data_IF_169457520387
#
_entry.id   IF_169457520387
#
_cell.length_a   1.000
_cell.length_b   1.000
_cell.length_c   1.000
_cell.angle_alpha   90.00
_cell.angle_beta   90.00
_cell.angle_gamma   90.00
#
_symmetry.space_group_name_H-M   'P 1'
#
loop_
_entity.id
_entity.type
_entity.pdbx_description
1 polymer ?
#
# COMPACT_ATOMS: atom_id res chain seq x y z
N UNK A 1 -0.62 14.21 7.82
CA UNK A 1 -1.72 13.65 8.95
C UNK A 1 -2.14 12.63 7.47
N UNK A 2 -2.70 13.27 6.23
CA UNK A 2 -3.39 12.20 5.33
C UNK A 2 -2.31 10.79 5.25
N UNK A 3 -0.84 11.04 5.33
CA UNK A 3 0.13 9.99 4.40
C UNK A 3 0.00 8.83 5.96
N UNK A 4 0.20 9.40 6.47
CA UNK A 4 0.22 8.71 8.29
C UNK A 4 -0.70 7.65 8.47
N UNK A 5 -1.72 8.34 8.42
CA UNK A 5 -3.07 7.71 8.29
C UNK A 5 -3.14 6.62 7.26
N UNK A 6 -3.10 7.21 6.00
CA UNK A 6 -2.58 5.50 4.64
C UNK A 6 -2.05 4.76 5.07
N UNK A 7 -0.89 5.55 5.56
CA UNK A 7 0.13 4.22 5.52
C UNK A 7 0.02 2.90 6.64
N UNK A 8 -0.50 3.34 7.62
CA UNK A 8 -1.51 2.46 8.61
C UNK A 8 -2.31 1.86 8.47
N UNK A 9 -3.06 2.30 7.50
CA UNK A 9 -4.42 1.64 6.79
C UNK A 9 -3.79 0.60 5.92
N UNK A 10 -2.82 1.17 5.30
CA UNK A 10 -1.72 -0.11 4.35
C UNK A 10 -1.36 -1.10 5.09
N UNK A 11 -0.78 -1.34 5.92
CA UNK A 11 -0.25 -2.43 6.79
C UNK A 11 -0.85 -2.83 7.16
N UNK A 12 -2.26 -1.89 8.29
CA UNK A 12 -3.18 -3.00 8.97
C UNK A 12 -3.92 -3.64 8.26
N UNK A 13 -4.31 -3.68 6.99
CA UNK A 13 -4.74 -4.52 5.97
C UNK A 13 -3.76 -5.47 5.86
N UNK A 14 -2.91 -5.49 5.44
CA UNK A 14 -1.40 -6.36 5.25
C UNK A 14 -1.99 -7.13 6.33
N UNK A 15 -1.40 -6.76 7.13
CA UNK A 15 -1.09 -7.04 8.41
C UNK A 15 -2.55 -8.21 9.39
N UNK A 16 -3.64 -7.71 8.33
CA UNK A 16 -4.86 -8.77 8.85
C UNK A 16 -5.08 -9.85 7.63
N UNK A 17 -4.59 -9.62 6.33
CA UNK A 17 -4.76 -10.17 5.04
C UNK A 17 -3.15 -11.29 5.21
N UNK A 18 -1.96 -11.00 5.77
CA UNK A 18 -1.26 -11.76 5.68
C UNK A 18 -0.63 -12.34 7.07
N UNK A 19 -1.52 -12.08 8.38
CA UNK A 19 -1.11 -12.50 9.33
C UNK A 19 0.44 -12.16 9.90
N UNK A 20 1.25 -11.02 9.24
CA UNK A 20 2.12 -10.50 9.16
C UNK A 20 2.54 -8.86 9.88
N UNK A 21 3.74 -8.68 10.92
CA UNK A 21 4.06 -7.38 11.03
C UNK A 21 4.76 -6.74 9.82
N UNK A 22 4.15 -5.61 9.55
CA UNK A 22 4.36 -5.20 8.08
C UNK A 22 5.52 -4.69 8.68
N UNK A 23 5.29 -3.40 9.77
CA UNK A 23 5.86 -2.61 9.73
C UNK A 23 7.59 -2.64 10.37
N UNK A 24 7.90 -3.96 10.32
CA UNK A 24 9.25 -4.84 10.35
C UNK A 24 9.56 -5.27 8.90
N UNK A 25 9.22 -5.01 8.07
CA UNK A 25 9.47 -5.88 6.76
C UNK A 25 10.15 -4.31 5.40
N UNK A 26 10.97 -4.99 5.00
CA UNK A 26 10.82 -4.36 3.82
C UNK A 26 9.45 -3.88 2.88
N UNK A 27 9.75 -3.02 1.46
CA UNK A 27 8.47 -3.37 0.61
C UNK A 27 8.77 -4.30 -0.27
N UNK A 28 10.12 -4.57 -0.36
CA UNK A 28 10.55 -5.24 -1.15
C UNK A 28 9.60 -7.01 -0.60
N UNK A 29 9.82 -7.10 0.67
CA UNK A 29 9.34 -8.18 1.38
C UNK A 29 7.93 -8.76 0.79
N UNK A 30 7.08 -7.34 0.77
CA UNK A 30 5.68 -7.06 1.04
C UNK A 30 5.44 -7.64 -0.43
N UNK A 31 6.47 -7.04 -1.06
CA UNK A 31 5.82 -7.18 -2.48
C UNK A 31 5.84 -8.81 -2.72
N UNK A 32 6.70 -9.37 -2.26
CA UNK A 32 7.15 -10.50 -2.91
C UNK A 32 5.64 -11.76 -2.28
N UNK A 33 5.86 -11.01 -1.04
CA UNK A 33 4.57 -11.82 -0.37
C UNK A 33 3.39 -11.67 -0.53
N UNK A 34 3.20 -10.80 -1.32
CA UNK A 34 1.54 -10.70 -1.97
C UNK A 34 1.89 -11.06 -3.57
N UNK A 35 2.99 -11.36 -4.70
CA UNK A 35 3.09 -11.94 -5.33
C UNK A 35 2.75 -14.09 -5.22
N UNK A 36 3.29 -14.06 -3.61
CA UNK A 36 2.87 -15.42 -3.57
C UNK A 36 2.30 -15.97 -3.03
N UNK A 37 0.75 -14.96 -2.90
CA UNK A 37 -0.60 -14.64 -2.41
C UNK A 37 -1.46 -15.05 -3.88
N UNK A 38 -0.63 -15.03 -5.38
CA UNK A 38 -1.21 -14.70 -6.97
C UNK A 38 -1.42 -13.42 -6.34
N UNK A 39 -1.56 -12.54 -6.03
CA UNK A 39 -2.05 -11.19 -6.73
C UNK A 39 -1.47 -10.59 -7.38
N UNK A 40 -1.64 -9.63 -8.80
CA UNK A 40 -0.92 -9.33 -9.69
C UNK A 40 0.21 -8.58 -9.61
N UNK A 41 1.18 -8.85 -10.64
CA UNK A 41 2.54 -8.07 -10.41
C UNK A 41 2.24 -6.85 -10.56
N UNK A 42 1.28 -6.31 -11.69
CA UNK A 42 0.79 -4.90 -11.63
C UNK A 42 0.20 -3.83 -10.68
N UNK A 43 -0.58 -4.85 -9.89
CA UNK A 43 -1.02 -4.57 -8.81
C UNK A 43 0.29 -4.26 -7.46
N UNK A 44 0.91 -4.98 -7.27
CA UNK A 44 1.76 -5.32 -6.50
C UNK A 44 2.66 -3.93 -6.48
N UNK A 45 2.88 -3.81 -7.54
CA UNK A 45 3.66 -2.58 -8.13
C UNK A 45 2.85 -1.16 -7.35
N UNK A 46 1.40 -0.89 -7.79
CA UNK A 46 0.32 0.37 -7.35
C UNK A 46 0.58 0.20 -5.95
N UNK A 47 0.36 -0.80 -5.02
CA UNK A 47 0.94 -0.73 -3.73
C UNK A 47 2.04 -0.62 -3.12
N UNK A 48 3.03 -0.89 -4.18
CA UNK A 48 4.38 -0.18 -3.34
C UNK A 48 4.34 1.49 -3.82
N UNK A 49 4.15 2.03 -4.72
CA UNK A 49 3.74 2.71 -5.78
C UNK A 49 3.33 4.16 -4.33
N UNK A 50 2.49 3.31 -3.49
CA UNK A 50 1.22 4.00 -2.50
C UNK A 50 2.17 3.93 -1.18
N UNK A 51 3.27 2.89 -0.89
CA UNK A 51 3.57 3.06 0.67
C UNK A 51 4.76 4.16 -0.25
N UNK A 52 5.72 4.27 -1.13
CA UNK A 52 6.47 4.89 -1.50
C UNK A 52 5.91 6.89 -1.52
N UNK A 53 4.81 6.77 -1.88
CA UNK A 53 4.03 8.10 -1.74
C UNK A 53 4.19 8.47 -0.30
N UNK A 54 3.71 7.45 0.63
CA UNK A 54 3.55 7.72 1.96
C UNK A 54 4.71 8.27 2.78
N UNK A 55 5.95 7.57 2.16
CA UNK A 55 7.43 7.96 2.70
C UNK A 55 8.08 9.61 2.27
N UNK A 56 7.21 9.66 1.19
CA UNK A 56 8.04 11.07 0.50
C UNK A 56 7.38 12.08 0.97
N UNK A 57 6.01 11.97 1.37
CA UNK A 57 4.96 12.71 1.80
C UNK A 57 5.71 13.33 3.92
N UNK A 58 6.48 12.72 4.02
CA UNK A 58 7.03 13.13 4.79
C UNK A 58 7.94 14.01 5.17
N UNK A 59 8.66 14.56 4.10
CA UNK A 59 9.62 15.51 3.36
C UNK A 59 9.19 16.64 2.30
N UNK A 60 8.24 15.90 1.68
CA UNK A 60 7.82 17.14 1.04
C UNK A 60 6.58 17.61 0.90
N UNK A 61 6.40 18.40 0.93
CA UNK A 61 4.67 19.65 0.89
C UNK A 61 3.91 18.77 -0.14
N UNK A 62 2.60 18.30 -0.08
CA UNK A 62 1.56 17.83 -0.67
C UNK A 62 0.26 18.60 -1.20
N UNK A 63 0.09 18.65 -2.15
CA UNK A 63 -1.36 19.04 -2.65
C UNK A 63 -2.40 18.82 -2.70
N UNK A 64 -3.33 18.96 -2.27
CA UNK A 64 -4.89 18.65 -2.24
C UNK A 64 -5.46 17.39 -3.38
N UNK A 65 -5.07 18.25 -4.54
CA UNK A 65 -5.17 17.03 -5.69
C UNK A 65 -4.41 15.83 -5.56
N UNK A 66 -2.91 15.91 -5.11
CA UNK A 66 -2.13 14.81 -5.46
C UNK A 66 -2.68 13.75 -3.96
N UNK A 67 -3.35 14.45 -2.74
CA UNK A 67 -4.05 13.88 -1.43
C UNK A 67 -5.15 13.04 -2.36
N UNK A 68 -6.49 13.57 -3.13
CA UNK A 68 -7.06 12.96 -3.61
C UNK A 68 -7.19 11.76 -4.66
N UNK A 69 -5.62 11.81 -5.00
CA UNK A 69 -5.13 11.09 -6.26
C UNK A 69 -4.73 9.88 -5.43
N UNK A 70 -4.14 9.96 -4.55
CA UNK A 70 -3.49 8.73 -4.08
C UNK A 70 -5.22 8.05 -3.37
N UNK A 71 -5.71 8.76 -2.56
CA UNK A 71 -6.67 7.98 -1.90
C UNK A 71 -7.41 7.35 -3.16
N UNK A 72 -7.81 7.65 -4.00
CA UNK A 72 -8.25 6.50 -5.21
C UNK A 72 -7.90 5.61 -5.32
N UNK A 73 -6.49 5.89 -5.37
CA UNK A 73 -5.62 4.67 -5.76
C UNK A 73 -5.49 3.68 -4.97
N UNK A 74 -5.42 4.17 -3.84
CA UNK A 74 -5.51 3.22 -2.31
C UNK A 74 -6.47 2.63 -2.29
N UNK A 75 -7.94 2.86 -2.96
CA UNK A 75 -9.23 2.15 -2.55
C UNK A 75 -9.14 1.00 -3.80
N UNK A 76 -8.36 1.98 -5.10
CA UNK A 76 -8.72 1.13 -5.78
C UNK A 76 -7.68 -0.45 -5.70
N UNK A 77 -6.47 0.23 -5.19
CA UNK A 77 -5.33 -0.95 -5.35
C UNK A 77 -6.02 -2.14 -4.15
N UNK A 78 -6.52 -1.29 -3.54
CA UNK A 78 -7.08 -1.97 -2.15
C UNK A 78 -7.84 -3.32 -2.77
N UNK A 79 -8.94 -3.21 -3.19
CA UNK A 79 -10.29 -4.01 -3.83
C UNK A 79 -9.27 -4.67 -4.63
N UNK A 80 -8.18 -4.37 -5.90
CA UNK A 80 -8.05 -5.13 -6.34
C UNK A 80 -6.87 -6.57 -5.60
N UNK A 81 -6.33 -6.30 -4.64
CA UNK A 81 -5.81 -7.15 -3.48
C UNK A 81 -6.61 -7.72 -3.33
N UNK A 82 -7.56 -7.23 -2.74
CA UNK A 82 -8.79 -8.22 -2.13
C UNK A 82 -9.27 -9.26 -2.89
N UNK A 83 -9.49 -8.51 -4.31
CA UNK A 83 -10.26 -9.83 -5.07
C UNK A 83 -9.08 -10.77 -5.32
N UNK A 84 -8.12 -10.52 -5.92
CA UNK A 84 -6.56 -11.07 -6.37
C UNK A 84 -5.78 -12.08 -5.00
N UNK A 85 -6.09 -11.89 -4.11
CA UNK A 85 -5.32 -12.50 -2.88
C UNK A 85 -5.86 -14.01 -1.99
N UNK A 86 -5.10 -15.08 -2.35
CA UNK A 86 -5.17 -16.46 -1.91
C UNK A 86 -4.63 -16.95 -0.79
#
# INVERSE_FOLDING_TARGET
>A
IFYEALERSLHNYLKARLDIQTTQISKERIAKLLLERKVAATTVLDFETLLKSCELARYTPTSDVAIKQDYKKAVATISLIDKQIQ
#
